data_IF_874268944920
#
_entry.id   IF_874268944920
#
_cell.length_a   1.000
_cell.length_b   1.000
_cell.length_c   1.000
_cell.angle_alpha   90.00
_cell.angle_beta   90.00
_cell.angle_gamma   90.00
#
_symmetry.space_group_name_H-M   'P 1'
#
loop_
_entity.id
_entity.type
_entity.pdbx_description
1 polymer ?
#
# COMPACT_ATOMS: atom_id res chain seq x y z
N UNK A 1 31.89 -3.71 4.85
CA UNK A 1 31.07 -2.70 4.53
C UNK A 1 30.24 -2.19 3.31
N UNK A 2 29.81 -3.50 3.01
CA UNK A 2 28.67 -3.71 2.22
C UNK A 2 27.42 -4.68 1.79
N UNK A 3 27.22 -4.95 3.58
CA UNK A 3 26.72 -6.29 4.18
C UNK A 3 24.68 -5.42 4.69
N UNK A 4 25.34 -4.43 5.19
CA UNK A 4 23.92 -3.89 5.69
C UNK A 4 23.19 -3.17 4.70
N UNK A 5 23.57 -2.72 3.36
CA UNK A 5 22.89 -2.72 2.00
C UNK A 5 22.40 -3.75 1.85
N UNK A 6 22.55 -4.73 1.25
CA UNK A 6 21.97 -6.04 0.59
C UNK A 6 21.37 -6.55 1.47
N UNK A 7 21.42 -6.56 2.80
CA UNK A 7 20.44 -7.10 3.89
C UNK A 7 19.49 -5.68 4.20
N UNK A 8 19.13 -4.92 3.89
CA UNK A 8 18.26 -4.15 3.93
C UNK A 8 17.43 -3.83 2.22
N UNK A 9 17.66 -4.22 1.46
CA UNK A 9 17.04 -4.61 -0.10
C UNK A 9 16.53 -6.26 0.03
N UNK A 10 17.23 -7.04 0.83
CA UNK A 10 16.62 -8.04 0.57
C UNK A 10 15.44 -7.79 1.36
N UNK A 11 15.39 -7.32 2.29
CA UNK A 11 13.87 -6.94 3.54
C UNK A 11 12.99 -6.59 2.67
N UNK A 12 13.40 -5.43 1.57
CA UNK A 12 12.78 -4.48 1.03
C UNK A 12 11.81 -5.33 -0.19
N UNK A 13 12.51 -6.24 -0.70
CA UNK A 13 12.09 -7.23 -1.47
C UNK A 13 11.32 -8.78 -0.79
N UNK A 14 11.08 -8.64 0.14
CA UNK A 14 10.50 -9.81 0.83
C UNK A 14 9.24 -8.94 1.25
N UNK A 15 9.29 -7.95 1.50
CA UNK A 15 8.08 -7.03 1.83
C UNK A 15 7.49 -7.02 0.40
N UNK A 16 7.91 -6.41 -0.89
CA UNK A 16 7.35 -6.57 -1.95
C UNK A 16 6.71 -7.67 -2.43
N UNK A 17 7.13 -8.90 -2.04
CA UNK A 17 6.74 -10.44 -2.27
C UNK A 17 5.77 -10.66 -1.48
N UNK A 18 5.04 -9.92 -0.74
CA UNK A 18 3.85 -10.15 0.18
C UNK A 18 4.50 -10.88 1.38
N UNK A 19 5.65 -11.27 1.69
CA UNK A 19 6.03 -11.85 3.08
C UNK A 19 6.11 -10.50 4.51
N UNK A 20 5.51 -11.13 5.31
CA UNK A 20 5.58 -10.90 6.66
C UNK A 20 6.58 -10.34 7.11
N UNK A 21 7.74 -9.64 7.58
CA UNK A 21 8.61 -9.74 8.00
C UNK A 21 9.18 -8.64 9.08
N UNK A 22 9.16 -8.73 10.40
CA UNK A 22 9.03 -7.71 11.51
C UNK A 22 7.54 -7.20 11.18
N UNK A 23 6.67 -7.30 11.60
CA UNK A 23 5.12 -7.17 11.49
C UNK A 23 5.12 -5.77 10.14
N UNK A 24 6.02 -6.44 9.40
CA UNK A 24 5.43 -5.19 8.07
C UNK A 24 5.45 -6.21 6.59
N UNK A 25 4.63 -5.77 5.83
CA UNK A 25 4.35 -6.37 4.66
C UNK A 25 3.90 -5.23 3.51
N UNK A 26 4.21 -5.61 2.18
CA UNK A 26 3.91 -5.48 1.34
C UNK A 26 2.12 -5.71 0.45
N UNK A 27 1.22 -4.40 0.80
CA UNK A 27 -0.03 -4.83 0.33
C UNK A 27 -0.29 -4.47 -1.36
N UNK A 28 -0.95 -4.99 -2.46
CA UNK A 28 -1.19 -4.53 -3.71
C UNK A 28 -2.00 -3.62 -3.80
N UNK A 29 -1.85 -2.75 -4.31
CA UNK A 29 -3.00 -1.46 -4.53
C UNK A 29 -3.26 -1.95 -5.93
N UNK A 30 -4.84 -2.10 -6.24
CA UNK A 30 -5.62 -2.75 -7.26
C UNK A 30 -6.44 -1.98 -8.03
N UNK A 31 -6.21 -0.62 -7.90
CA UNK A 31 -7.24 -0.07 -8.51
C UNK A 31 -6.74 1.59 -8.13
N UNK A 32 -7.28 2.50 -9.20
CA UNK A 32 -7.36 4.05 -8.83
C UNK A 32 -5.67 4.51 -9.20
N UNK A 33 -5.65 5.63 -9.06
CA UNK A 33 -4.47 6.39 -9.44
C UNK A 33 -2.57 5.83 -9.04
N UNK A 34 -2.98 4.01 -8.23
CA UNK A 34 -2.14 3.61 -7.89
C UNK A 34 -2.09 2.14 -8.26
N UNK A 35 -2.63 2.08 -8.91
CA UNK A 35 -2.86 0.77 -9.51
C UNK A 35 -1.34 0.29 -9.91
N UNK A 36 -1.37 -1.30 -9.44
CA UNK A 36 0.14 -1.59 -9.39
C UNK A 36 1.18 -1.28 -8.34
N UNK A 37 0.84 -0.47 -7.83
CA UNK A 37 1.95 -0.14 -7.12
C UNK A 37 1.90 -0.85 -5.59
N UNK A 38 2.92 -1.26 -4.97
CA UNK A 38 2.77 -1.76 -3.39
C UNK A 38 3.01 -1.05 -2.48
N UNK A 39 1.97 -0.70 -1.23
CA UNK A 39 2.14 -0.16 -0.17
C UNK A 39 2.54 -1.22 1.05
N UNK A 40 4.09 -0.52 1.19
CA UNK A 40 4.41 -1.06 2.89
C UNK A 40 3.72 -0.67 3.99
N UNK A 41 3.10 -1.73 4.81
CA UNK A 41 2.78 -1.28 6.07
C UNK A 41 3.10 -2.21 7.35
N UNK A 42 3.06 -1.33 8.37
CA UNK A 42 3.25 -2.48 9.71
C UNK A 42 1.09 -2.38 9.88
N UNK A 43 1.69 -4.30 10.60
CA UNK A 43 0.25 -4.72 10.83
C UNK A 43 0.09 -3.91 12.10
N UNK A 44 -0.80 -4.04 12.51
CA UNK A 44 -1.43 -4.28 14.17
C UNK A 44 -0.65 -5.75 14.80
N UNK A 45 -1.24 -6.04 16.43
CA UNK A 45 -0.44 -6.97 17.07
C UNK A 45 -1.87 -8.04 16.71
N UNK A 46 -3.09 -7.94 15.51
CA UNK A 46 -4.00 -9.26 15.33
C UNK A 46 -3.33 -9.53 13.99
N UNK A 47 -1.96 -8.86 13.25
CA UNK A 47 -1.38 -9.10 12.05
C UNK A 47 -2.61 -8.62 11.07
N UNK A 48 -3.28 -7.41 11.49
CA UNK A 48 -4.08 -6.77 10.27
C UNK A 48 -3.79 -5.41 9.77
N UNK A 49 -3.55 -5.38 8.38
CA UNK A 49 -2.63 -4.02 8.19
C UNK A 49 -4.33 -2.90 8.08
N UNK A 50 -3.25 -1.66 8.30
CA UNK A 50 -4.32 -0.55 8.20
C UNK A 50 -5.58 -0.32 7.59
N UNK A 51 -6.88 0.01 8.22
CA UNK A 51 -8.03 -0.55 7.33
C UNK A 51 -8.19 0.37 6.06
N UNK A 52 -7.60 1.22 6.05
CA UNK A 52 -7.38 2.28 4.97
C UNK A 52 -5.95 3.47 4.66
N UNK A 53 -5.83 3.97 3.57
CA UNK A 53 -5.09 5.21 3.44
C UNK A 53 -5.96 6.20 2.51
N UNK A 54 -5.32 7.34 2.83
CA UNK A 54 -5.50 8.57 1.53
C UNK A 54 -4.10 9.12 1.17
N UNK A 55 -3.70 8.96 0.13
CA UNK A 55 -3.09 9.67 -0.99
C UNK A 55 -3.26 10.45 -2.40
N UNK A 56 -2.39 11.36 -2.53
CA UNK A 56 -2.98 12.41 -3.64
C UNK A 56 -2.01 12.00 -4.94
N UNK A 57 -2.27 11.45 -6.28
CA UNK A 57 -1.45 11.02 -7.46
C UNK A 57 -0.54 12.03 -7.34
N UNK A 58 -0.14 12.52 -6.84
CA UNK A 58 0.94 14.11 -7.41
C UNK A 58 0.68 14.18 -8.91
N UNK A 59 1.01 14.63 -9.60
CA UNK A 59 1.84 15.14 -11.21
C UNK A 59 1.52 13.28 -12.16
N UNK A 60 1.23 12.90 -11.70
CA UNK A 60 1.00 11.19 -12.14
C UNK A 60 -0.30 11.45 -13.27
N UNK A 61 0.82 11.13 -14.91
CA UNK A 61 -0.49 11.17 -15.94
C UNK A 61 -2.02 10.47 -15.58
N UNK A 62 -2.61 11.18 -16.31
CA UNK A 62 -4.22 10.09 -16.53
C UNK A 62 -5.31 10.86 -16.28
N UNK A 63 -6.21 10.40 -16.22
CA UNK A 63 -7.83 11.30 -16.18
C UNK A 63 -7.95 11.58 -14.44
N UNK A 64 -6.90 11.46 -13.48
CA UNK A 64 -7.06 11.60 -11.92
C UNK A 64 -7.04 13.62 -11.93
N UNK A 65 -7.66 13.88 -11.12
CA UNK A 65 -7.23 14.91 -10.38
C UNK A 65 -6.17 14.75 -9.44
N UNK A 66 -5.24 15.81 -9.95
CA UNK A 66 -4.09 15.53 -9.28
C UNK A 66 -3.94 16.15 -7.32
N UNK A 67 -5.08 16.89 -7.76
CA UNK A 67 -5.01 17.40 -6.06
C UNK A 67 -6.23 17.21 -5.07
N UNK A 68 -6.92 15.82 -6.03
CA UNK A 68 -8.25 14.82 -5.23
C UNK A 68 -7.22 13.49 -4.54
N UNK A 69 -7.91 13.99 -2.77
CA UNK A 69 -7.51 12.89 -1.94
C UNK A 69 -8.46 11.48 -2.50
N UNK A 70 -7.40 10.68 -3.25
CA UNK A 70 -8.01 9.63 -3.29
C UNK A 70 -7.89 8.41 -1.72
N UNK A 71 -9.17 7.47 -1.43
CA UNK A 71 -9.23 6.87 -0.24
C UNK A 71 -8.96 5.18 -0.56
N UNK A 72 -8.22 4.21 -0.21
CA UNK A 72 -8.02 3.17 -0.21
C UNK A 72 -8.53 2.28 1.27
N UNK A 73 -8.87 1.25 0.72
CA UNK A 73 -9.24 0.26 1.97
C UNK A 73 -8.48 -0.86 2.21
N UNK A 74 -8.69 -1.77 2.97
CA UNK A 74 -7.59 -2.85 3.11
C UNK A 74 -8.71 -3.90 2.51
N UNK A 75 -8.79 -5.24 1.85
CA UNK A 75 -9.60 -5.95 1.71
C UNK A 75 -8.85 -7.57 1.85
N UNK A 76 -9.71 -8.09 2.67
CA UNK A 76 -8.76 -9.82 2.20
C UNK A 76 -8.64 -10.31 1.35
N UNK A 77 -7.34 -10.85 0.75
CA UNK A 77 -7.76 -11.09 -0.65
C UNK A 77 -6.62 -12.69 -0.88
N UNK A 78 -6.80 -13.65 -0.32
CA UNK A 78 -6.62 -15.15 -0.21
C UNK A 78 -5.96 -15.53 -1.13
N UNK A 79 -5.87 -14.82 -2.12
CA UNK A 79 -5.44 -15.49 -3.54
C UNK A 79 -4.11 -14.71 -3.39
N UNK A 80 -3.73 -13.81 -2.76
CA UNK A 80 -2.26 -13.03 -2.62
C UNK A 80 -1.49 -13.44 -1.65
N UNK A 81 -0.59 -13.44 -1.87
CA UNK A 81 1.13 -13.69 -0.49
C UNK A 81 0.91 -13.15 0.79
N UNK A 82 0.02 -11.95 0.68
CA UNK A 82 0.05 -11.05 1.34
C UNK A 82 -0.77 -11.26 2.50
N UNK A 83 -2.31 -11.93 1.87
CA UNK A 83 -3.68 -12.45 2.21
C UNK A 83 -4.32 -10.80 2.13
N UNK A 84 -3.80 -9.81 1.91
CA UNK A 84 -4.60 -8.52 2.13
C UNK A 84 -4.04 -7.89 0.33
N UNK A 85 -4.95 -6.85 -0.06
CA UNK A 85 -4.90 -5.44 -1.14
C UNK A 85 -5.55 -4.41 -0.15
N UNK A 86 -4.89 -3.15 -0.93
CA UNK A 86 -5.48 -1.99 -0.87
C UNK A 86 -6.50 -1.76 -2.74
N UNK A 87 -7.57 -1.28 -2.17
CA UNK A 87 -8.90 -1.67 -2.99
C UNK A 87 -8.96 0.32 -3.07
N UNK A 88 -9.19 0.84 -4.34
CA UNK A 88 -9.60 2.04 -4.73
C UNK A 88 -11.31 2.23 -4.54
N UNK A 89 -11.36 3.13 -3.08
CA UNK A 89 -12.48 3.01 -2.68
C UNK A 89 -13.44 4.83 -2.98
N UNK A 90 -12.45 5.24 -3.84
CA UNK A 90 -13.26 6.74 -4.25
C UNK A 90 -12.59 7.82 -3.76
N UNK A 91 -13.15 8.83 -4.11
CA UNK A 91 -12.18 10.37 -3.49
C UNK A 91 -12.93 11.22 -2.61
N UNK A 92 -11.82 11.27 -1.60
CA UNK A 92 -12.16 11.99 -0.43
C UNK A 92 -12.86 13.47 -1.12
N UNK A 93 -14.54 13.31 -0.77
CA UNK A 93 -15.26 14.84 -0.88
C UNK A 93 -15.26 15.16 0.23
N UNK A 94 -14.45 14.97 1.56
CA UNK A 94 -14.64 16.02 2.52
C UNK A 94 -14.04 16.79 2.39
N UNK A 95 -14.70 18.33 2.04
CA UNK A 95 -13.75 19.23 2.09
C UNK A 95 -13.57 19.47 3.57
N UNK A 96 -11.81 20.00 3.03
CA UNK A 96 -11.04 20.40 4.22
C UNK A 96 -11.89 21.68 4.71
N UNK A 97 -12.50 21.27 5.97
CA UNK A 97 -14.04 22.10 6.52
C UNK A 97 -12.59 23.05 7.60
#
# INVERSE_FOLDING_TARGET
MGDENSGHLALIRRWLAGETVNNTVGLKVVSGPFQGRTKIVDLDQAGLPPAGFRARPGRTPGPWNPAAKHIYLAVRAPDTSAGWIYEYAGIDTAADG
#
